data_IF_649382817305
#
_entry.id   IF_649382817305
#
_cell.length_a   1.000
_cell.length_b   1.000
_cell.length_c   1.000
_cell.angle_alpha   90.00
_cell.angle_beta   90.00
_cell.angle_gamma   90.00
#
_symmetry.space_group_name_H-M   'P 1'
#
loop_
_entity.id
_entity.type
_entity.pdbx_description
1 polymer ?
#
# COMPACT_ATOMS: atom_id res chain seq x y z
N UNK A 1 -27.07 -12.82 4.36
CA UNK A 1 -26.59 -12.34 3.72
C UNK A 1 -25.59 -12.44 3.85
N UNK A 2 -25.01 -12.39 3.54
CA UNK A 2 -24.47 -12.15 3.14
C UNK A 2 -23.47 -11.27 2.77
N UNK A 3 -23.03 -11.22 3.02
CA UNK A 3 -22.99 -10.39 3.13
C UNK A 3 -21.52 -10.33 2.41
N UNK A 4 -21.83 -10.36 1.19
CA UNK A 4 -20.93 -9.74 0.38
C UNK A 4 -20.24 -8.38 0.39
N UNK A 5 -20.59 -7.59 1.64
CA UNK A 5 -20.53 -6.18 2.23
C UNK A 5 -19.11 -6.26 2.23
N UNK A 6 -17.96 -7.20 2.36
CA UNK A 6 -16.53 -7.53 2.59
C UNK A 6 -15.74 -7.09 1.75
N UNK A 7 -16.00 -7.63 0.55
CA UNK A 7 -15.47 -7.29 -0.56
C UNK A 7 -15.92 -5.36 -0.98
N UNK A 8 -16.76 -5.10 -0.51
CA UNK A 8 -16.82 -3.76 -1.01
C UNK A 8 -16.78 -2.65 -0.31
N UNK A 9 -16.74 -2.64 0.60
CA UNK A 9 -15.98 -2.27 1.98
C UNK A 9 -14.39 -1.34 1.79
N UNK A 10 -15.16 0.15 2.11
CA UNK A 10 -13.96 0.51 2.13
C UNK A 10 -12.90 0.83 3.90
N UNK A 11 -11.70 1.06 3.08
CA UNK A 11 -11.31 1.36 4.55
C UNK A 11 -10.18 2.56 4.49
N UNK A 12 -9.94 3.37 5.72
CA UNK A 12 -8.87 4.45 5.77
C UNK A 12 -7.25 3.95 6.50
N UNK A 13 -6.58 4.42 5.26
CA UNK A 13 -5.45 4.38 5.66
C UNK A 13 -4.78 6.10 5.21
N UNK A 14 -3.17 6.22 5.68
CA UNK A 14 -2.65 7.37 5.65
C UNK A 14 -1.57 7.12 4.33
N UNK A 15 -1.14 7.53 3.53
CA UNK A 15 -0.40 7.47 2.46
C UNK A 15 0.47 8.72 2.27
N UNK A 16 1.71 9.23 2.74
CA UNK A 16 2.73 10.08 2.81
C UNK A 16 2.45 10.97 3.50
N UNK A 17 1.20 10.74 4.64
CA UNK A 17 0.86 12.08 5.78
C UNK A 17 -1.01 12.09 5.13
N UNK A 18 -0.99 11.67 4.16
CA UNK A 18 -2.72 12.23 3.73
C UNK A 18 -3.55 11.13 4.12
N UNK A 19 -5.13 11.52 4.26
CA UNK A 19 -5.56 10.12 4.38
C UNK A 19 -6.10 9.70 3.08
N UNK A 20 -6.50 8.22 3.00
CA UNK A 20 -6.95 7.90 1.53
C UNK A 20 -7.75 6.75 2.03
N UNK A 21 -8.52 6.30 0.88
CA UNK A 21 -9.53 5.52 1.21
C UNK A 21 -9.35 4.17 -0.01
N UNK A 22 -9.46 2.80 0.34
CA UNK A 22 -9.04 2.16 -0.77
C UNK A 22 -10.08 0.89 -0.41
N UNK A 23 -9.82 -0.14 -1.37
CA UNK A 23 -10.95 -1.18 -1.15
C UNK A 23 -10.48 -2.60 0.29
N UNK A 24 -11.41 -2.90 1.07
CA UNK A 24 -10.63 -3.46 1.60
C UNK A 24 -10.04 -4.75 1.15
N UNK A 25 -9.39 -5.28 1.92
CA UNK A 25 -8.88 -6.79 1.36
C UNK A 25 -8.08 -6.75 0.31
N UNK A 26 -7.29 -5.46 0.10
CA UNK A 26 -6.07 -5.17 -0.98
C UNK A 26 -4.71 -5.63 -0.19
N UNK A 27 -4.07 -6.14 -1.55
CA UNK A 27 -2.69 -6.51 -1.63
C UNK A 27 -1.94 -5.51 -1.20
N UNK A 28 -0.39 -5.44 -0.64
CA UNK A 28 0.24 -3.74 -1.39
C UNK A 28 -0.06 -3.49 -2.39
N UNK A 29 0.79 -4.48 -3.65
CA UNK A 29 0.92 -3.99 -4.86
C UNK A 29 -0.44 -3.46 -5.52
N UNK A 30 -1.28 -4.15 -5.31
CA UNK A 30 -2.55 -3.41 -5.62
C UNK A 30 -3.15 -2.37 -5.47
N UNK A 31 -2.87 -1.93 -4.01
CA UNK A 31 -2.95 -0.18 -3.49
C UNK A 31 -2.22 0.08 -4.29
N UNK A 32 -0.55 0.06 -4.69
CA UNK A 32 0.21 0.84 -5.26
C UNK A 32 -0.59 1.09 -6.53
N UNK A 33 -1.10 0.03 -7.17
CA UNK A 33 -1.41 0.42 -8.30
C UNK A 33 -2.86 1.25 -8.52
N UNK A 34 -3.63 1.21 -7.68
CA UNK A 34 -4.76 2.08 -7.27
C UNK A 34 -4.25 3.48 -6.77
N UNK A 35 -3.47 3.52 -6.60
CA UNK A 35 -2.98 4.94 -6.23
C UNK A 35 -1.85 5.70 -7.03
N UNK A 36 -1.84 4.90 -8.32
CA UNK A 36 -1.42 5.49 -9.32
C UNK A 36 0.14 5.28 -9.53
N UNK A 37 0.40 4.88 -8.40
CA UNK A 37 2.14 4.18 -8.63
C UNK A 37 2.73 2.70 -8.98
N UNK A 38 3.81 3.01 -9.68
CA UNK A 38 4.50 1.73 -10.36
C UNK A 38 4.98 0.92 -9.34
N UNK A 39 4.41 -0.56 -8.79
CA UNK A 39 5.49 -0.78 -7.65
C UNK A 39 6.71 -1.15 -8.14
N UNK A 40 6.79 -1.37 -9.38
CA UNK A 40 8.33 -1.54 -9.36
C UNK A 40 9.14 -0.31 -9.31
N UNK A 41 8.56 0.69 -9.28
CA UNK A 41 9.26 2.24 -8.87
C UNK A 41 9.62 2.55 -7.45
N UNK A 42 9.30 2.04 -6.40
CA UNK A 42 8.98 2.93 -5.17
C UNK A 42 9.03 1.49 -4.01
N UNK A 43 9.87 2.47 -3.08
CA UNK A 43 9.98 2.05 -1.66
C UNK A 43 9.11 2.12 -1.00
N UNK A 44 8.59 1.06 0.08
CA UNK A 44 7.57 1.29 1.27
C UNK A 44 7.87 1.19 2.28
N UNK A 45 7.75 2.11 3.10
CA UNK A 45 7.61 2.02 4.93
C UNK A 45 6.25 1.83 5.58
N UNK A 46 5.96 0.57 6.02
CA UNK A 46 4.71 0.18 6.60
C UNK A 46 4.27 0.11 8.08
N UNK A 47 3.82 1.64 8.17
CA UNK A 47 3.84 1.16 10.22
C UNK A 47 5.26 1.49 10.69
N UNK A 48 5.83 2.39 10.07
CA UNK A 48 7.23 2.57 10.16
C UNK A 48 8.04 1.67 10.38
N UNK A 49 7.97 0.70 9.25
CA UNK A 49 9.00 -0.07 9.15
C UNK A 49 9.59 -0.34 7.61
N UNK A 50 10.69 -0.59 6.81
CA UNK A 50 11.14 -0.81 5.68
C UNK A 50 10.14 -2.23 5.00
N UNK A 51 9.27 -2.42 4.31
CA UNK A 51 8.66 -3.41 4.07
C UNK A 51 9.17 -3.67 3.10
N UNK A 52 9.89 -5.13 2.87
CA UNK A 52 10.99 -5.55 1.79
C UNK A 52 9.68 -5.99 0.59
N UNK A 53 10.10 -5.77 -0.47
CA UNK A 53 9.10 -6.36 -1.93
C UNK A 53 8.53 -7.78 -1.92
N UNK A 54 9.55 -8.74 -1.32
CA UNK A 54 9.21 -10.09 -1.46
C UNK A 54 7.92 -10.56 -0.65
N UNK A 55 7.89 -9.68 0.77
CA UNK A 55 6.45 -9.50 1.49
C UNK A 55 5.11 -9.07 1.06
N UNK A 56 5.45 -8.29 -0.17
CA UNK A 56 4.48 -7.01 -0.50
C UNK A 56 3.11 -8.03 -1.17
N UNK A 57 3.30 -9.09 -1.51
CA UNK A 57 2.38 -9.87 -2.41
C UNK A 57 1.58 -10.82 -1.29
N UNK A 58 1.71 -10.59 -0.15
CA UNK A 58 1.20 -11.44 1.05
C UNK A 58 0.52 -10.38 2.17
N UNK A 59 0.85 -9.07 2.08
CA UNK A 59 0.64 -8.20 2.87
C UNK A 59 -0.57 -7.29 1.91
N UNK A 60 -1.70 -7.72 2.93
CA UNK A 60 -3.31 -7.02 2.95
C UNK A 60 -3.12 -5.63 3.96
N UNK A 61 -3.28 -4.80 3.03
CA UNK A 61 -3.41 -3.34 3.79
C UNK A 61 -4.40 -3.22 4.78
N UNK A 62 -4.63 -2.93 5.56
CA UNK A 62 -6.15 -2.80 7.34
C UNK A 62 -6.32 -1.54 7.55
N UNK A 63 -6.96 -1.25 7.87
CA UNK A 63 -7.63 -0.06 8.23
C UNK A 63 -6.83 0.51 9.38
N UNK A 64 -6.59 1.84 8.85
CA UNK A 64 -5.47 2.62 9.89
C UNK A 64 -4.08 2.52 9.96
N UNK A 65 -3.80 1.64 8.54
CA UNK A 65 -2.40 1.33 8.44
C UNK A 65 -1.44 3.15 7.65
N UNK A 66 -0.40 3.14 8.38
CA UNK A 66 0.07 4.17 7.34
C UNK A 66 1.10 3.45 7.07
N UNK A 67 1.62 4.46 5.38
CA UNK A 67 2.44 3.68 4.73
C UNK A 67 3.41 5.16 3.97
N UNK A 68 4.47 5.00 4.11
CA UNK A 68 5.53 6.09 3.47
C UNK A 68 6.02 5.15 2.41
N UNK A 69 5.79 5.96 0.92
CA UNK A 69 6.34 5.60 -0.12
C UNK A 69 7.21 6.33 -0.72
N UNK A 70 8.27 6.22 -1.23
CA UNK A 70 8.95 6.89 -2.07
C UNK A 70 9.72 6.52 -3.36
N UNK A 71 9.71 7.18 -4.42
CA UNK A 71 10.02 6.85 -5.83
C UNK A 71 11.68 6.54 -5.96
N UNK A 72 11.56 5.62 -6.45
CA UNK A 72 13.41 4.86 -6.73
C UNK A 72 13.74 5.54 -8.12
N UNK A 73 14.27 6.48 -8.60
CA UNK A 73 14.97 7.20 -8.94
C UNK A 73 16.49 6.17 -9.93
N UNK A 74 16.55 6.06 -11.20
CA UNK A 74 17.70 5.56 -11.60
C UNK A 74 18.10 4.66 -10.90
N UNK A 75 19.02 4.07 -11.12
CA UNK A 75 19.57 2.85 -10.74
C UNK A 75 19.98 2.93 -9.03
N UNK A 76 20.28 4.05 -8.41
CA UNK A 76 20.36 3.80 -7.83
C UNK A 76 20.06 4.89 -6.59
N UNK A 77 19.24 4.23 -6.11
CA UNK A 77 18.34 5.03 -5.07
C UNK A 77 19.57 5.51 -3.74
N UNK A 78 20.09 4.71 -3.57
CA UNK A 78 20.95 4.80 -2.37
C UNK A 78 22.09 5.66 -2.77
N UNK A 79 22.69 6.41 -2.60
CA UNK A 79 23.83 6.67 -2.81
C UNK A 79 24.40 7.12 -2.03
#
# INVERSE_FOLDING_TARGET
MFNSSDSSRLIRLQVNGEARQCAAHMALPQLLESLGMNPRLVAVEYNGEILHRQFWQETEVQEGDRLEIVTIVGGGVFR
#
